data_IF_496728477784
#
_entry.id   IF_496728477784
#
_cell.length_a   1.000
_cell.length_b   1.000
_cell.length_c   1.000
_cell.angle_alpha   90.00
_cell.angle_beta   90.00
_cell.angle_gamma   90.00
#
_symmetry.space_group_name_H-M   'P 1'
#
loop_
_entity.id
_entity.type
_entity.pdbx_description
1 polymer ?
#
# COMPACT_ATOMS: atom_id res chain seq x y z
N UNK A 1 15.73 17.86 -25.74
CA UNK A 1 15.87 16.22 -24.84
C UNK A 1 14.38 16.09 -24.46
N UNK A 2 14.29 14.68 -24.86
CA UNK A 2 13.32 13.97 -24.75
C UNK A 2 12.87 12.86 -23.95
N UNK A 3 12.57 13.33 -22.96
CA UNK A 3 12.47 12.72 -21.55
C UNK A 3 10.87 12.65 -20.82
N UNK A 4 10.10 13.70 -21.35
CA UNK A 4 9.13 14.02 -20.28
C UNK A 4 7.43 13.50 -20.66
N UNK A 5 7.40 12.62 -21.43
CA UNK A 5 6.06 12.21 -21.87
C UNK A 5 6.01 10.83 -20.39
N UNK A 6 6.90 10.68 -20.15
CA UNK A 6 6.76 8.86 -19.24
C UNK A 6 6.78 9.29 -17.89
N UNK A 7 7.43 10.52 -17.14
CA UNK A 7 6.88 10.54 -15.96
C UNK A 7 5.79 10.91 -15.67
N UNK A 8 4.93 11.85 -16.90
CA UNK A 8 3.28 12.44 -16.11
C UNK A 8 2.23 11.47 -16.29
N UNK A 9 2.75 10.56 -17.24
CA UNK A 9 2.24 8.96 -16.71
C UNK A 9 1.87 8.21 -15.84
N UNK A 10 3.26 8.37 -15.10
CA UNK A 10 3.29 7.39 -14.12
C UNK A 10 3.09 8.10 -12.68
N UNK A 11 3.13 9.52 -13.14
CA UNK A 11 2.51 10.37 -11.68
C UNK A 11 1.34 9.61 -10.90
N UNK A 12 0.00 9.94 -11.74
CA UNK A 12 -1.43 9.07 -10.90
C UNK A 12 -0.50 7.46 -10.54
N UNK A 13 -0.23 6.68 -10.94
CA UNK A 13 0.27 5.47 -10.48
C UNK A 13 1.08 5.05 -9.29
N UNK A 14 1.81 6.52 -9.21
CA UNK A 14 2.54 6.40 -7.89
C UNK A 14 1.57 7.19 -6.96
N UNK A 15 0.87 7.99 -7.05
CA UNK A 15 0.15 8.51 -5.96
C UNK A 15 -1.02 7.20 -5.59
N UNK A 16 -2.11 6.65 -6.63
CA UNK A 16 -2.33 5.30 -6.42
C UNK A 16 -1.94 4.06 -5.11
N UNK A 17 -0.79 3.96 -5.89
CA UNK A 17 0.08 2.90 -4.71
C UNK A 17 0.58 3.57 -3.31
N UNK A 18 0.97 4.62 -3.10
CA UNK A 18 0.93 5.86 -2.07
C UNK A 18 -0.62 5.55 -0.98
N UNK A 19 -1.63 6.08 -2.04
CA UNK A 19 -2.99 5.93 -1.37
C UNK A 19 -3.41 4.88 -0.46
N UNK A 20 -2.95 3.27 -1.68
CA UNK A 20 -3.65 2.16 -1.29
C UNK A 20 -2.31 1.49 -0.46
N UNK A 21 -1.13 2.09 -0.23
CA UNK A 21 -0.38 1.63 1.15
C UNK A 21 -0.69 2.32 2.40
N UNK A 22 -1.17 3.29 2.29
CA UNK A 22 -2.19 4.67 3.34
C UNK A 22 -3.35 3.26 3.77
N UNK A 23 -3.95 3.53 2.97
CA UNK A 23 -5.40 2.68 2.90
C UNK A 23 -5.35 0.75 3.89
N UNK A 24 -4.16 0.11 3.22
CA UNK A 24 -3.91 -0.88 3.39
C UNK A 24 -3.24 -1.05 5.06
N UNK A 25 -2.50 0.17 6.01
CA UNK A 25 -2.33 0.30 7.31
C UNK A 25 -3.16 0.78 8.08
N UNK A 26 -4.68 1.03 7.83
CA UNK A 26 -5.55 1.44 8.75
C UNK A 26 -6.71 0.22 8.28
N UNK A 27 -7.12 -0.33 7.44
CA UNK A 27 -7.96 -1.54 6.97
C UNK A 27 -6.98 -2.96 6.53
N UNK A 28 -6.23 -3.10 6.33
CA UNK A 28 -5.61 -4.22 6.61
C UNK A 28 -4.93 -4.46 7.25
N UNK A 29 -3.62 -4.04 7.39
CA UNK A 29 -2.70 -4.01 8.65
C UNK A 29 -3.37 -4.64 9.77
N UNK A 30 -3.59 -3.51 10.20
CA UNK A 30 -4.42 -3.59 11.61
C UNK A 30 -5.39 -4.80 12.24
N UNK A 31 -6.48 -4.67 11.17
CA UNK A 31 -7.05 -6.10 11.56
C UNK A 31 -7.14 -6.94 11.03
N UNK A 32 -6.24 -7.75 10.12
CA UNK A 32 -5.23 -8.76 9.57
C UNK A 32 -4.55 -9.27 10.27
N UNK A 33 -3.65 -8.38 11.43
CA UNK A 33 -2.60 -9.11 12.50
C UNK A 33 -3.68 -9.29 13.41
N UNK A 34 -4.64 -8.38 13.91
CA UNK A 34 -5.59 -8.94 14.84
C UNK A 34 -6.11 -10.57 14.52
N UNK A 35 -6.94 -10.42 13.53
CA UNK A 35 -7.51 -11.54 12.95
C UNK A 35 -6.82 -13.07 13.09
N UNK A 36 -5.54 -12.57 12.17
CA UNK A 36 -5.16 -13.42 11.55
C UNK A 36 -4.09 -13.91 13.01
N UNK A 37 -3.67 -13.84 13.79
CA UNK A 37 -3.14 -14.01 14.84
C UNK A 37 -3.86 -14.87 15.81
N UNK A 38 -5.09 -14.68 16.04
CA UNK A 38 -6.62 -15.13 16.68
C UNK A 38 -6.73 -16.54 16.01
N UNK A 39 -6.75 -17.03 14.60
CA UNK A 39 -6.80 -17.31 13.47
C UNK A 39 -5.72 -18.54 13.67
N UNK A 40 -4.78 -18.13 13.34
CA UNK A 40 -3.26 -19.13 13.53
C UNK A 40 -2.77 -19.67 15.10
N UNK A 41 -3.75 -19.23 16.23
CA UNK A 41 -3.66 -19.58 17.60
C UNK A 41 -4.69 -20.56 17.49
N UNK A 42 -5.42 -20.32 16.74
CA UNK A 42 -6.95 -21.58 16.64
C UNK A 42 -6.36 -22.59 15.83
N UNK A 43 -5.92 -22.26 14.80
CA UNK A 43 -5.22 -23.60 14.29
C UNK A 43 -4.26 -24.30 14.64
N UNK A 44 -3.23 -23.78 15.37
CA UNK A 44 -2.07 -24.26 16.23
C UNK A 44 -2.69 -24.98 17.26
N UNK A 45 -3.91 -24.73 18.14
CA UNK A 45 -4.36 -25.03 19.06
C UNK A 45 -5.31 -26.34 18.67
N UNK A 46 -5.36 -26.56 17.34
CA UNK A 46 -6.11 -28.15 16.52
C UNK A 46 -5.32 -28.62 16.41
N UNK A 47 -4.02 -27.86 15.82
CA UNK A 47 -3.27 -29.26 15.18
C UNK A 47 -2.11 -29.73 16.71
N UNK A 48 -1.79 -29.06 17.76
CA UNK A 48 -1.22 -29.76 18.74
C UNK A 48 -1.77 -30.39 19.67
N UNK A 49 -3.21 -29.99 19.97
CA UNK A 49 -4.03 -30.15 21.22
C UNK A 49 -4.09 -28.95 21.67
N UNK A 50 -5.23 -28.83 22.79
CA UNK A 50 -5.29 -28.09 24.23
C UNK A 50 -4.86 -29.01 25.40
N UNK A 51 -4.11 -28.00 26.07
CA UNK A 51 -3.69 -26.84 26.08
C UNK A 51 -2.37 -26.67 25.04
N UNK A 52 -2.26 -25.49 24.20
CA UNK A 52 -1.42 -25.44 23.89
C UNK A 52 -0.28 -24.72 24.50
N UNK A 53 0.49 -25.36 25.35
CA UNK A 53 2.01 -25.06 25.62
C UNK A 53 2.73 -23.82 24.62
N UNK A 54 3.01 -23.13 24.89
CA UNK A 54 3.47 -21.80 24.63
C UNK A 54 5.02 -22.28 24.15
N UNK A 55 5.10 -23.31 23.44
CA UNK A 55 6.04 -23.72 22.90
C UNK A 55 6.58 -23.15 21.27
N UNK A 56 8.24 -22.81 21.66
CA UNK A 56 8.35 -22.37 20.88
C UNK A 56 8.45 -22.36 19.08
N UNK A 57 7.91 -23.57 18.72
CA UNK A 57 7.46 -24.27 17.34
C UNK A 57 5.56 -23.53 17.31
N UNK A 58 4.90 -23.71 18.33
CA UNK A 58 3.64 -22.42 18.22
C UNK A 58 3.58 -21.22 17.90
N UNK A 59 4.60 -20.54 18.04
CA UNK A 59 5.05 -18.98 18.18
C UNK A 59 5.49 -18.97 16.43
N UNK A 60 6.54 -19.87 16.26
CA UNK A 60 7.16 -19.52 14.54
C UNK A 60 6.15 -19.76 13.71
N UNK A 61 5.11 -20.70 13.70
CA UNK A 61 4.02 -21.30 12.93
C UNK A 61 3.06 -20.20 12.80
N UNK A 62 2.38 -19.45 13.89
CA UNK A 62 1.47 -18.27 14.31
C UNK A 62 2.20 -17.32 13.38
N UNK A 63 3.00 -16.79 13.76
CA UNK A 63 4.27 -15.61 13.52
C UNK A 63 4.17 -15.98 12.62
N UNK A 64 4.80 -16.53 11.57
CA UNK A 64 5.15 -17.41 10.42
C UNK A 64 4.48 -17.13 9.29
N UNK A 65 2.90 -17.39 9.61
CA UNK A 65 1.37 -17.52 9.12
C UNK A 65 1.08 -15.85 9.07
N UNK A 66 1.19 -14.93 10.31
CA UNK A 66 0.98 -13.71 9.93
C UNK A 66 1.98 -12.98 9.03
N UNK A 67 3.61 -13.32 9.24
CA UNK A 67 4.24 -12.73 8.14
C UNK A 67 3.85 -12.75 7.21
N UNK A 68 3.29 -14.02 6.56
CA UNK A 68 3.08 -14.44 5.00
C UNK A 68 1.93 -13.80 4.76
N UNK A 69 0.93 -13.49 5.43
CA UNK A 69 -0.39 -13.33 5.15
C UNK A 69 -0.01 -11.54 5.15
N UNK A 70 0.74 -11.16 5.88
CA UNK A 70 0.50 -9.23 5.54
C UNK A 70 1.10 -9.23 4.59
N UNK A 71 2.26 -9.90 4.39
CA UNK A 71 3.07 -9.72 2.69
C UNK A 71 1.90 -9.58 1.59
N UNK A 72 1.37 -11.01 1.39
CA UNK A 72 1.13 -11.26 0.39
C UNK A 72 -0.69 -9.91 0.42
N UNK A 73 -1.19 -9.57 1.26
CA UNK A 73 -1.96 -8.45 1.39
C UNK A 73 -1.67 -6.94 0.90
N UNK A 74 -0.31 -6.68 1.60
CA UNK A 74 0.27 -5.84 1.29
C UNK A 74 0.42 -5.81 0.05
N UNK A 75 1.07 -6.38 -1.06
CA UNK A 75 1.08 -6.42 -2.38
C UNK A 75 -0.07 -6.31 -2.97
N UNK A 76 -1.15 -7.09 -2.04
CA UNK A 76 -2.67 -7.13 -2.87
C UNK A 76 -2.99 -5.59 -3.08
N UNK A 77 -2.85 -5.00 -2.22
CA UNK A 77 -3.12 -3.12 -1.93
C UNK A 77 -2.51 -2.54 -2.70
N UNK A 78 -1.04 -2.43 -2.76
CA UNK A 78 -0.49 -2.10 -3.61
C UNK A 78 -0.67 -2.01 -4.92
N UNK A 79 -1.21 -3.25 -5.83
CA UNK A 79 -1.65 -3.26 -7.11
C UNK A 79 -2.60 -3.21 -7.21
N UNK A 80 -3.72 -2.94 -6.47
CA UNK A 80 -5.37 -2.66 -6.17
C UNK A 80 -5.03 -1.00 -5.89
N UNK A 81 -3.84 -0.62 -5.38
CA UNK A 81 -4.41 0.87 -5.34
C UNK A 81 -3.51 1.36 -6.15
N UNK A 82 -2.64 0.64 -7.04
CA UNK A 82 -2.31 1.17 -7.87
C UNK A 82 -3.08 1.38 -9.21
N UNK A 83 -3.97 0.20 -9.33
CA UNK A 83 -4.57 0.20 -10.52
C UNK A 83 -6.06 1.05 -10.19
N UNK A 84 -6.38 1.07 -9.32
CA UNK A 84 -7.64 2.20 -9.29
C UNK A 84 -7.21 3.84 -8.76
N UNK A 85 -5.69 4.21 -8.83
CA UNK A 85 -4.83 5.48 -8.78
C UNK A 85 -4.87 5.38 -10.63
N UNK A 86 -4.86 4.59 -11.26
CA UNK A 86 -4.59 4.58 -12.83
C UNK A 86 -6.19 4.48 -13.28
N UNK A 87 -6.81 3.86 -12.97
CA UNK A 87 -8.26 3.91 -13.50
C UNK A 87 -8.98 5.40 -12.87
N UNK A 88 -8.68 5.73 -11.63
CA UNK A 88 -9.42 7.33 -11.22
C UNK A 88 -8.68 8.11 -12.33
N UNK A 89 -7.66 8.11 -12.07
CA UNK A 89 -6.90 8.92 -13.28
C UNK A 89 -7.49 9.45 -14.60
N UNK A 90 -8.26 8.24 -14.95
CA UNK A 90 -9.11 8.74 -16.38
C UNK A 90 -10.30 9.30 -16.69
N UNK A 91 -11.05 9.37 -15.56
CA UNK A 91 -12.06 10.64 -15.31
C UNK A 91 -11.77 11.88 -14.82
N UNK A 92 -10.40 11.91 -13.77
CA UNK A 92 -9.54 12.77 -13.50
C UNK A 92 -8.93 13.52 -14.29
N UNK A 93 -8.60 12.90 -15.27
CA UNK A 93 -7.54 13.41 -16.51
C UNK A 93 -7.81 14.82 -16.94
N UNK A 94 -8.90 15.19 -17.21
CA UNK A 94 -8.71 16.67 -17.23
C UNK A 94 -8.33 17.68 -16.05
N UNK A 95 -8.51 17.73 -15.43
CA UNK A 95 -8.39 17.71 -13.91
C UNK A 95 -6.85 17.66 -13.88
N UNK A 96 -6.21 16.14 -13.57
CA UNK A 96 -4.93 16.56 -13.18
C UNK A 96 -3.94 16.88 -14.47
N UNK A 97 -4.56 17.19 -15.98
CA UNK A 97 -3.93 18.23 -16.63
C UNK A 97 -4.06 19.51 -16.26
N UNK A 98 -4.75 20.09 -15.62
CA UNK A 98 -4.95 21.31 -15.03
C UNK A 98 -3.74 21.67 -14.13
N UNK A 99 -3.64 20.44 -13.16
CA UNK A 99 -2.81 20.31 -12.07
C UNK A 99 -0.81 20.53 -12.18
N UNK A 100 -1.10 19.71 -13.72
CA UNK A 100 0.14 19.22 -13.84
C UNK A 100 0.92 20.76 -15.41
N UNK A 101 -0.40 21.52 -15.51
CA UNK A 101 0.29 22.47 -15.96
C UNK A 101 0.46 23.36 -15.09
N UNK A 102 0.18 23.49 -14.25
CA UNK A 102 -0.04 24.44 -12.68
C UNK A 102 1.64 23.70 -12.15
N UNK A 103 2.30 22.78 -11.88
CA UNK A 103 2.99 22.63 -11.53
C UNK A 103 4.30 22.82 -12.28
N UNK A 104 4.29 22.51 -13.91
CA UNK A 104 4.96 23.14 -14.94
C UNK A 104 5.05 24.59 -14.62
N UNK A 105 4.33 25.18 -14.31
CA UNK A 105 4.75 26.68 -14.31
C UNK A 105 5.04 27.18 -12.89
N UNK A 106 4.97 26.60 -11.70
CA UNK A 106 5.50 26.35 -10.57
C UNK A 106 7.07 26.18 -10.28
N UNK A 107 7.42 25.32 -10.90
CA UNK A 107 8.93 25.13 -11.01
C UNK A 107 9.82 26.26 -12.04
N UNK A 108 9.42 27.06 -12.85
CA UNK A 108 9.54 28.04 -13.99
C UNK A 108 9.38 29.55 -12.56
N UNK A 109 9.05 29.47 -11.40
CA UNK A 109 8.81 30.83 -10.59
C UNK A 109 10.09 30.95 -9.16
N UNK A 110 10.51 30.03 -8.65
CA UNK A 110 10.95 29.83 -7.31
C UNK A 110 12.66 30.12 -7.29
N UNK A 111 12.99 30.89 -8.12
CA UNK A 111 14.57 31.29 -7.54
C UNK A 111 14.89 32.75 -8.29
N UNK A 112 13.59 33.49 -7.79
CA UNK A 112 14.10 34.76 -8.35
C UNK A 112 13.17 36.08 -7.49
N UNK A 113 12.64 35.56 -5.88
CA UNK A 113 12.56 36.35 -4.71
C UNK A 113 13.13 35.44 -3.66
N UNK A 114 14.69 35.81 -2.74
CA UNK A 114 15.12 36.57 -1.84
C UNK A 114 15.95 37.91 -2.42
N UNK A 115 14.91 38.69 -1.37
CA UNK A 115 15.87 39.69 -1.40
C UNK A 115 16.99 39.64 -0.38
#
# INVERSE_FOLDING_TARGET
MKLSKKSTLLAPTYTGATAGFVAFLFLGAIPGLLYGGYMGLMMTASLFGTPVEPTMMAKMVTGGGMLIGLVSSLFFFLVMGALAGTVAGLPFMPLLKSIATRSEQREFAPVAVRK
#
